data_IF_713922020193
#
_entry.id   IF_713922020193
#
_cell.length_a   1.000
_cell.length_b   1.000
_cell.length_c   1.000
_cell.angle_alpha   90.00
_cell.angle_beta   90.00
_cell.angle_gamma   90.00
#
_symmetry.space_group_name_H-M   'P 1'
#
loop_
_entity.id
_entity.type
_entity.pdbx_description
1 polymer ?
#
# COMPACT_ATOMS: atom_id res chain seq x y z
N UNK A 1 3.65 -5.76 -31.82
CA UNK A 1 2.34 -4.51 -31.48
C UNK A 1 2.24 -4.52 -29.87
N UNK A 2 1.47 -5.41 -29.43
CA UNK A 2 0.62 -5.17 -28.16
C UNK A 2 2.30 -5.35 -26.66
N UNK A 3 2.98 -6.42 -26.98
CA UNK A 3 4.10 -6.16 -26.50
C UNK A 3 5.01 -4.98 -26.77
N UNK A 4 4.96 -3.78 -27.52
CA UNK A 4 5.87 -3.22 -27.85
C UNK A 4 5.27 -2.45 -27.42
N UNK A 5 3.92 -1.51 -27.61
CA UNK A 5 3.35 -0.69 -26.67
C UNK A 5 3.15 -0.67 -25.23
N UNK A 6 3.35 -1.63 -24.57
CA UNK A 6 3.22 -2.54 -23.43
C UNK A 6 5.04 -2.16 -22.82
N UNK A 7 6.10 -2.33 -23.83
CA UNK A 7 7.70 -2.06 -23.35
C UNK A 7 7.38 -0.57 -23.06
N UNK A 8 6.93 -0.11 -24.10
CA UNK A 8 6.83 1.58 -24.20
C UNK A 8 6.35 2.42 -23.16
N UNK A 9 4.88 1.75 -22.57
CA UNK A 9 4.06 1.59 -21.28
C UNK A 9 4.94 1.62 -20.01
N UNK A 10 5.74 0.67 -19.88
CA UNK A 10 6.58 0.63 -18.82
C UNK A 10 7.58 1.68 -19.07
N UNK A 11 8.46 2.01 -19.98
CA UNK A 11 9.64 2.78 -19.99
C UNK A 11 8.85 4.36 -19.54
N UNK A 12 7.57 4.64 -20.04
CA UNK A 12 6.45 5.82 -19.62
C UNK A 12 6.64 6.15 -18.19
N UNK A 13 6.33 4.81 -17.86
CA UNK A 13 6.38 4.79 -16.26
C UNK A 13 7.52 5.17 -15.58
N UNK A 14 8.30 4.31 -15.75
CA UNK A 14 9.56 4.54 -15.09
C UNK A 14 10.61 6.26 -15.15
N UNK A 15 9.96 6.78 -16.46
CA UNK A 15 10.23 8.36 -16.12
C UNK A 15 9.63 9.00 -15.68
N UNK A 16 8.30 8.79 -15.49
CA UNK A 16 7.64 9.66 -14.69
C UNK A 16 7.61 9.31 -13.49
N UNK A 17 7.98 8.28 -12.63
CA UNK A 17 8.40 8.16 -11.59
C UNK A 17 9.54 8.51 -10.58
N UNK A 18 10.48 9.45 -11.54
CA UNK A 18 11.68 10.10 -11.42
C UNK A 18 11.62 11.50 -12.34
N UNK A 19 10.59 11.83 -12.59
CA UNK A 19 10.09 13.29 -13.11
C UNK A 19 10.15 14.61 -12.30
N UNK A 20 9.94 14.08 -11.14
CA UNK A 20 10.03 15.21 -10.13
C UNK A 20 8.47 16.34 -10.74
N UNK A 21 7.63 16.09 -11.05
CA UNK A 21 6.49 16.90 -12.11
C UNK A 21 5.49 17.17 -10.73
N UNK A 22 5.60 18.52 -10.53
CA UNK A 22 4.62 18.76 -9.16
C UNK A 22 3.30 18.16 -9.13
N UNK A 23 3.04 18.33 -10.53
CA UNK A 23 1.48 17.66 -10.94
C UNK A 23 1.35 16.28 -11.36
N UNK A 24 2.11 15.50 -10.75
CA UNK A 24 1.87 13.89 -11.58
C UNK A 24 1.61 13.27 -9.87
N UNK A 25 0.63 12.36 -10.27
CA UNK A 25 -0.27 11.58 -9.31
C UNK A 25 -0.28 12.28 -8.14
N UNK A 26 -0.15 11.82 -6.64
CA UNK A 26 -0.50 12.22 -5.07
C UNK A 26 -0.12 14.17 -5.37
N UNK A 27 0.73 14.59 -6.16
CA UNK A 27 1.74 15.90 -5.80
C UNK A 27 0.40 16.61 -6.79
N UNK A 28 -0.23 15.81 -7.50
CA UNK A 28 -1.90 16.94 -7.75
C UNK A 28 -2.74 16.91 -7.14
N UNK A 29 -2.34 16.70 -5.88
CA UNK A 29 -3.39 16.92 -5.07
C UNK A 29 -2.94 17.24 -3.38
N UNK A 30 -1.88 17.37 -3.53
CA UNK A 30 -1.24 18.75 -2.48
C UNK A 30 -1.68 19.97 -2.46
N UNK A 31 -2.46 20.26 -1.49
CA UNK A 31 -2.23 21.84 -1.11
C UNK A 31 -1.48 23.02 -1.49
N UNK A 32 -0.22 22.46 -1.28
CA UNK A 32 1.15 23.23 -1.78
C UNK A 32 1.55 23.42 -3.24
N UNK A 33 1.08 22.68 -4.19
CA UNK A 33 0.89 22.25 -5.52
C UNK A 33 -0.17 22.99 -6.31
N UNK A 34 -1.31 23.97 -5.36
CA UNK A 34 -1.89 24.43 -6.22
C UNK A 34 -1.92 25.68 -6.44
N UNK A 35 -2.42 26.10 -8.13
CA UNK A 35 -3.17 25.09 -8.71
C UNK A 35 -2.34 24.08 -9.51
N UNK A 36 -2.72 22.93 -9.36
CA UNK A 36 -1.99 22.13 -10.77
C UNK A 36 -2.10 21.43 -11.78
N UNK A 37 -1.75 22.80 -12.89
CA UNK A 37 -2.09 23.15 -14.30
C UNK A 37 -1.18 22.10 -15.06
N UNK A 38 -1.29 21.03 -15.43
CA UNK A 38 -0.14 20.61 -16.53
C UNK A 38 -1.10 20.16 -17.52
N UNK A 39 -1.31 20.37 -18.78
CA UNK A 39 -2.05 20.04 -19.74
C UNK A 39 -1.95 18.45 -20.43
N UNK A 40 -0.61 18.59 -20.41
CA UNK A 40 0.26 17.14 -21.10
C UNK A 40 -0.63 15.61 -20.25
N UNK A 41 -0.95 16.17 -18.39
CA UNK A 41 -1.30 14.96 -17.90
C UNK A 41 -2.75 15.25 -17.63
N UNK A 42 -3.40 16.01 -18.41
CA UNK A 42 -4.91 16.17 -18.43
C UNK A 42 -5.33 14.70 -18.70
N UNK A 43 -5.19 14.40 -20.14
CA UNK A 43 -5.44 13.29 -20.93
C UNK A 43 -4.82 12.21 -20.98
N UNK A 44 -3.67 11.94 -20.14
CA UNK A 44 -2.48 11.03 -20.16
C UNK A 44 -3.01 10.28 -19.00
N UNK A 45 -3.01 8.60 -19.31
CA UNK A 45 -2.86 8.03 -17.86
C UNK A 45 -1.86 7.12 -18.04
N UNK A 46 -1.09 6.66 -16.85
CA UNK A 46 0.27 5.91 -16.82
C UNK A 46 -0.15 4.99 -15.60
N UNK A 47 0.13 4.05 -15.58
CA UNK A 47 0.40 2.81 -16.61
C UNK A 47 -1.16 3.00 -17.56
N UNK A 48 -1.23 2.54 -18.65
CA UNK A 48 -2.11 2.10 -19.15
C UNK A 48 -3.03 1.47 -18.56
N UNK A 49 -4.89 1.10 -18.66
CA UNK A 49 -5.45 0.11 -18.19
C UNK A 49 -4.79 -1.42 -19.04
N UNK A 50 -4.88 -1.77 -19.85
CA UNK A 50 -3.80 -2.41 -20.29
C UNK A 50 -3.01 -2.92 -19.51
N UNK A 51 -1.80 -1.99 -19.42
CA UNK A 51 -0.25 -2.41 -18.88
C UNK A 51 -1.15 -2.70 -17.06
N UNK A 52 -1.74 -2.25 -16.49
CA UNK A 52 -2.31 -2.70 -15.25
C UNK A 52 -3.31 -4.21 -15.01
N UNK A 53 -4.06 -4.35 -16.26
CA UNK A 53 -4.57 -5.63 -16.24
C UNK A 53 -3.69 -6.63 -15.70
N UNK A 54 -2.41 -6.60 -16.37
CA UNK A 54 -1.28 -7.45 -16.59
C UNK A 54 -0.26 -7.30 -15.16
N UNK A 55 -0.40 -6.45 -14.61
CA UNK A 55 0.12 -5.82 -13.17
C UNK A 55 -0.36 -6.47 -11.91
N UNK A 56 -1.61 -7.09 -12.18
CA UNK A 56 -2.54 -7.81 -11.15
C UNK A 56 -1.66 -9.32 -11.20
N UNK A 57 -0.89 -9.23 -10.05
CA UNK A 57 -0.11 -10.65 -9.55
C UNK A 57 -1.16 -11.63 -9.83
N UNK A 58 -0.54 -12.66 -10.41
CA UNK A 58 -1.19 -14.29 -10.44
C UNK A 58 -1.93 -14.68 -8.96
N UNK A 59 -2.42 -15.51 -9.18
CA UNK A 59 -3.33 -16.01 -7.81
C UNK A 59 -2.48 -17.05 -7.69
N UNK A 60 -1.86 -17.66 -8.11
CA UNK A 60 -0.13 -18.99 -8.28
C UNK A 60 0.54 -18.81 -7.00
N UNK A 61 0.96 -17.24 -7.09
CA UNK A 61 1.95 -16.94 -6.27
C UNK A 61 3.47 -17.05 -6.76
N UNK A 62 3.62 -17.14 -8.27
CA UNK A 62 4.79 -17.73 -8.59
C UNK A 62 5.68 -16.63 -9.18
N UNK A 63 4.95 -15.71 -9.69
CA UNK A 63 5.41 -14.55 -10.35
C UNK A 63 5.24 -13.24 -8.39
N UNK A 64 4.96 -13.38 -7.88
CA UNK A 64 4.93 -12.94 -6.90
C UNK A 64 6.16 -12.51 -6.06
N UNK A 65 6.68 -14.25 -6.59
CA UNK A 65 7.80 -14.00 -5.51
C UNK A 65 9.12 -13.39 -5.90
N UNK A 66 9.09 -13.06 -6.78
CA UNK A 66 10.18 -12.06 -7.53
C UNK A 66 10.21 -11.17 -7.73
N UNK A 67 10.20 -10.60 -6.70
CA UNK A 67 10.32 -9.07 -7.09
C UNK A 67 11.50 -8.03 -7.18
N UNK A 68 12.04 -7.68 -7.83
CA UNK A 68 13.34 -7.20 -8.13
C UNK A 68 13.92 -6.66 -6.96
N UNK A 69 12.91 -5.81 -6.29
CA UNK A 69 13.26 -4.82 -4.87
C UNK A 69 13.86 -5.84 -3.49
N UNK A 70 13.34 -7.03 -3.31
CA UNK A 70 13.94 -8.06 -2.50
C UNK A 70 15.93 -8.48 -3.28
N UNK A 71 16.68 -7.66 -1.97
CA UNK A 71 17.43 -7.47 -1.98
C UNK A 71 18.18 -9.23 -1.73
N UNK A 72 19.15 -9.82 -2.47
CA UNK A 72 19.34 -11.25 -1.99
C UNK A 72 18.19 -12.22 -2.24
N UNK A 73 17.05 -12.00 -3.30
CA UNK A 73 15.83 -12.03 -3.46
C UNK A 73 14.78 -12.48 -2.29
N UNK A 74 13.80 -13.64 -2.40
CA UNK A 74 12.77 -13.66 -1.41
C UNK A 74 13.80 -14.72 -0.43
N UNK A 75 13.64 -14.93 0.83
CA UNK A 75 13.82 -15.60 1.57
C UNK A 75 12.67 -16.26 2.85
N UNK A 76 12.91 -17.37 2.38
CA UNK A 76 11.65 -18.56 2.75
C UNK A 76 11.90 -19.15 4.37
N UNK A 77 11.36 -18.88 5.33
CA UNK A 77 11.55 -19.46 6.43
C UNK A 77 9.88 -19.88 7.41
N UNK A 78 9.93 -21.07 6.96
CA UNK A 78 8.94 -21.53 7.70
C UNK A 78 7.67 -21.35 6.72
N UNK A 79 6.57 -20.73 6.66
CA UNK A 79 5.73 -20.09 6.39
C UNK A 79 5.65 -18.27 5.75
N UNK A 80 7.05 -17.92 6.95
CA UNK A 80 7.29 -16.60 6.40
C UNK A 80 7.90 -16.18 4.98
N UNK A 81 7.84 -15.51 4.09
CA UNK A 81 8.43 -14.44 2.98
C UNK A 81 9.11 -13.73 3.47
N UNK A 82 9.96 -13.27 3.28
CA UNK A 82 10.89 -12.16 3.71
C UNK A 82 11.54 -11.43 2.54
N UNK A 83 11.01 -10.40 2.29
CA UNK A 83 11.45 -9.58 1.19
C UNK A 83 12.41 -8.16 1.91
N UNK A 84 13.32 -8.49 1.96
CA UNK A 84 14.21 -7.34 2.21
C UNK A 84 14.57 -6.44 1.64
N UNK A 85 14.29 -4.94 2.00
CA UNK A 85 15.07 -3.90 0.59
C UNK A 85 15.30 -2.37 1.39
N UNK A 86 15.40 -1.49 0.67
CA UNK A 86 16.28 0.45 1.55
C UNK A 86 17.72 -0.30 1.37
N UNK A 87 17.74 0.71 2.36
CA UNK A 87 19.57 0.38 2.91
C UNK A 87 19.93 -0.91 3.15
N UNK A 88 21.51 -0.99 2.50
CA UNK A 88 21.96 -1.90 2.54
C UNK A 88 22.04 -2.35 3.94
N UNK A 89 22.14 -3.98 4.81
CA UNK A 89 22.35 -4.28 5.95
C UNK A 89 23.05 -3.54 7.03
N UNK A 90 24.07 -3.70 6.40
CA UNK A 90 25.70 -2.91 6.68
C UNK A 90 25.82 -1.49 7.24
N UNK A 91 24.79 -0.84 6.15
CA UNK A 91 24.81 0.74 5.92
C UNK A 91 23.10 1.58 7.01
N UNK A 92 22.03 -0.03 7.66
CA UNK A 92 20.70 1.01 7.68
C UNK A 92 21.17 1.30 9.22
N UNK A 93 20.52 2.62 9.17
CA UNK A 93 20.81 3.35 10.25
C UNK A 93 19.36 2.53 11.58
N UNK A 94 18.47 2.00 10.79
CA UNK A 94 17.05 1.61 11.44
C UNK A 94 16.63 0.36 10.45
N UNK A 95 16.15 -0.69 10.99
CA UNK A 95 15.89 -2.02 10.87
C UNK A 95 14.17 -2.04 11.45
N UNK A 96 13.26 -2.24 10.28
CA UNK A 96 11.63 -2.06 10.49
C UNK A 96 11.04 -2.74 10.25
N UNK A 97 9.94 -3.51 9.85
CA UNK A 97 9.45 -4.56 10.08
C UNK A 97 8.18 -4.10 8.80
N UNK A 98 7.89 -4.51 7.66
CA UNK A 98 5.99 -4.59 6.97
C UNK A 98 5.89 -5.39 6.73
N UNK A 99 4.69 -5.44 7.41
CA UNK A 99 3.36 -6.74 7.96
C UNK A 99 1.68 -6.88 7.04
N UNK A 100 1.19 -7.83 7.05
CA UNK A 100 0.12 -7.40 6.67
C UNK A 100 -0.42 -8.35 5.39
N UNK A 101 -1.43 -8.03 4.80
CA UNK A 101 -1.83 -8.93 3.18
C UNK A 101 -1.05 -8.38 1.98
N UNK A 102 -2.17 -8.44 0.55
CA UNK A 102 -1.77 -8.25 -0.65
C UNK A 102 -1.63 -6.50 -0.55
N UNK A 103 -2.42 -5.65 0.04
CA UNK A 103 -2.31 -4.23 0.22
C UNK A 103 -1.06 -3.45 0.72
N UNK A 104 -0.60 -4.48 2.13
CA UNK A 104 1.04 -4.58 2.67
C UNK A 104 1.83 -4.48 1.33
N UNK A 105 1.95 -5.72 0.26
CA UNK A 105 2.86 -5.89 -0.88
C UNK A 105 2.72 -4.64 -1.55
N UNK A 106 1.71 -4.11 -1.93
CA UNK A 106 1.48 -2.73 -2.72
C UNK A 106 2.31 -1.91 -2.01
N UNK A 107 2.42 -1.43 -0.87
CA UNK A 107 3.81 -0.21 -0.52
C UNK A 107 5.08 -0.58 -0.49
N UNK A 108 5.38 -1.90 -1.16
CA UNK A 108 6.64 -1.72 -1.29
C UNK A 108 7.70 -1.20 -2.10
N UNK A 109 7.12 -0.55 -2.84
CA UNK A 109 7.68 0.50 -3.96
C UNK A 109 7.68 1.75 -2.83
N UNK A 110 6.84 2.28 -2.58
CA UNK A 110 6.83 3.36 -1.36
C UNK A 110 7.80 3.12 -0.50
N UNK A 111 7.82 2.46 0.21
CA UNK A 111 8.18 1.75 1.38
C UNK A 111 10.21 1.77 1.25
N UNK A 112 9.97 1.28 0.23
CA UNK A 112 11.69 0.97 -0.57
C UNK A 112 12.38 2.20 -0.72
N UNK A 113 11.44 3.49 -1.47
CA UNK A 113 12.24 4.37 -1.82
C UNK A 113 12.07 5.28 -0.51
N UNK A 114 11.17 5.61 0.26
CA UNK A 114 11.50 6.35 1.38
C UNK A 114 12.57 5.65 2.52
N UNK A 115 12.57 4.55 2.66
CA UNK A 115 13.77 3.55 3.33
C UNK A 115 14.78 4.19 2.62
N UNK A 116 14.79 3.80 1.47
CA UNK A 116 16.28 4.55 0.79
C UNK A 116 16.84 6.02 1.32
N UNK A 117 15.57 7.20 1.19
CA UNK A 117 16.06 8.24 1.42
C UNK A 117 15.88 8.47 2.91
N UNK A 118 15.51 7.59 4.12
CA UNK A 118 15.83 7.66 5.36
C UNK A 118 16.30 6.79 6.09
N UNK A 119 17.66 6.07 5.51
CA UNK A 119 18.60 5.23 5.22
C UNK A 119 18.38 3.73 5.89
N UNK A 120 16.72 3.78 6.03
CA UNK A 120 16.17 2.04 6.68
C UNK A 120 16.59 0.89 5.47
N UNK A 121 16.43 -0.33 6.53
CA UNK A 121 16.34 -1.05 6.05
C UNK A 121 15.03 -1.95 6.15
N UNK A 122 14.03 -2.12 5.83
CA UNK A 122 12.79 -2.65 5.57
C UNK A 122 12.73 -4.19 5.66
N UNK A 123 12.12 -4.60 6.05
CA UNK A 123 11.62 -6.31 5.66
C UNK A 123 10.04 -6.49 5.88
N UNK A 124 9.88 -6.82 4.58
CA UNK A 124 8.31 -7.13 4.49
C UNK A 124 7.78 -8.07 4.30
N UNK A 125 7.03 -8.82 5.28
CA UNK A 125 6.49 -10.35 5.71
C UNK A 125 4.97 -9.86 5.96
N UNK A 126 4.55 -10.63 4.25
CA UNK A 126 3.47 -10.54 3.76
C UNK A 126 2.77 -12.00 3.73
N UNK A 127 1.39 -11.48 4.00
CA UNK A 127 0.71 -12.91 3.60
C UNK A 127 -0.54 -12.43 3.28
N UNK A 128 -1.38 -13.26 1.75
CA UNK A 128 -2.41 -12.84 1.13
C UNK A 128 -3.32 -13.53 2.29
N UNK A 129 -4.62 -12.32 2.05
CA UNK A 129 -5.90 -12.26 2.86
C UNK A 129 -5.18 -12.34 4.67
N UNK A 130 -4.47 -12.39 5.09
CA UNK A 130 -3.77 -13.05 6.70
C UNK A 130 -3.45 -11.91 7.49
N UNK A 131 -4.34 -10.97 8.13
CA UNK A 131 -4.06 -9.99 8.77
C UNK A 131 -4.03 -10.36 10.44
N UNK A 132 -2.84 -9.78 10.59
CA UNK A 132 -2.04 -9.95 11.80
C UNK A 132 -3.59 -9.41 13.22
N UNK A 133 -4.36 -10.24 13.28
CA UNK A 133 -5.73 -10.56 13.73
C UNK A 133 -6.63 -11.91 14.24
N UNK A 134 -6.88 -11.63 15.64
CA UNK A 134 -7.71 -12.79 15.98
C UNK A 134 -9.04 -12.75 15.37
N UNK A 135 -9.41 -12.01 14.85
CA UNK A 135 -10.66 -12.26 13.78
C UNK A 135 -10.26 -13.11 12.20
N UNK A 136 -11.45 -14.48 12.00
CA UNK A 136 -10.87 -15.33 11.33
C UNK A 136 -11.33 -14.53 9.81
N UNK A 137 -10.34 -14.36 9.08
CA UNK A 137 -10.78 -13.87 7.72
C UNK A 137 -10.55 -14.98 6.60
N UNK A 138 -10.92 -15.20 5.02
CA UNK A 138 -10.96 -16.32 4.29
C UNK A 138 -11.65 -17.41 4.50
N UNK A 139 -11.65 -18.77 3.75
CA UNK A 139 -12.61 -19.94 3.90
C UNK A 139 -11.38 -20.41 4.59
N UNK A 140 -12.22 -21.95 4.90
CA UNK A 140 -11.56 -22.95 5.82
C UNK A 140 -9.56 -23.06 5.81
N UNK A 141 -9.31 -22.70 4.00
CA UNK A 141 -7.93 -23.57 3.96
C UNK A 141 -7.16 -22.37 4.33
N UNK A 142 -7.73 -21.05 3.94
CA UNK A 142 -6.62 -19.62 4.19
C UNK A 142 -6.68 -19.57 5.74
N UNK A 143 -7.88 -19.77 6.19
CA UNK A 143 -7.86 -19.51 7.93
C UNK A 143 -6.57 -20.67 8.97
N UNK A 144 -6.64 -21.70 8.12
CA UNK A 144 -5.50 -22.83 8.39
C UNK A 144 -4.19 -22.13 8.25
N UNK A 145 -3.80 -22.04 7.02
CA UNK A 145 -2.52 -21.28 6.80
C UNK A 145 -2.17 -19.67 7.51
N UNK A 146 -2.99 -18.82 7.66
CA UNK A 146 -2.95 -17.60 8.76
C UNK A 146 -2.71 -18.47 10.08
N UNK A 147 -3.23 -19.09 10.71
CA UNK A 147 -3.54 -19.16 11.90
C UNK A 147 -2.01 -19.81 12.28
N UNK A 148 -1.51 -20.64 11.49
CA UNK A 148 -0.39 -21.23 11.50
C UNK A 148 0.66 -19.94 11.45
N UNK A 149 0.83 -19.25 10.46
CA UNK A 149 1.07 -18.25 9.89
C UNK A 149 1.43 -16.71 11.14
N UNK A 150 0.87 -16.75 11.80
CA UNK A 150 0.98 -15.34 13.20
C UNK A 150 1.89 -15.48 13.92
N UNK A 151 1.77 -17.34 14.17
CA UNK A 151 2.99 -17.41 15.55
C UNK A 151 4.55 -17.73 15.15
N UNK A 152 4.16 -17.69 13.81
CA UNK A 152 6.08 -17.82 13.04
C UNK A 152 6.33 -16.71 12.59
N UNK A 153 5.29 -15.39 12.44
CA UNK A 153 5.53 -14.11 12.31
C UNK A 153 5.64 -13.52 13.90
N UNK A 154 5.59 -13.55 15.21
CA UNK A 154 5.64 -13.24 16.35
C UNK A 154 6.95 -13.81 16.82
N UNK A 155 7.50 -15.18 16.77
CA UNK A 155 8.15 -16.03 16.91
C UNK A 155 9.80 -15.24 16.21
N UNK A 156 9.31 -15.32 15.29
CA UNK A 156 10.68 -14.06 14.02
C UNK A 156 10.56 -13.03 14.73
N UNK A 157 9.98 -12.09 15.03
CA UNK A 157 9.53 -10.86 15.80
C UNK A 157 10.58 -11.25 17.16
N UNK A 158 10.36 -12.08 17.88
CA UNK A 158 10.96 -11.88 18.80
C UNK A 158 12.40 -11.93 18.94
N UNK A 159 12.66 -13.06 17.68
CA UNK A 159 14.10 -13.62 17.36
C UNK A 159 15.07 -12.52 16.54
N UNK A 160 14.12 -11.24 16.38
CA UNK A 160 14.76 -9.70 15.89
C UNK A 160 14.61 -9.02 16.63
N UNK A 161 15.09 -8.36 18.17
CA UNK A 161 14.78 -7.61 18.91
C UNK A 161 15.24 -6.16 18.27
N UNK A 162 16.40 -6.13 17.68
CA UNK A 162 16.48 -4.55 17.04
C UNK A 162 15.66 -4.62 15.72
N UNK A 163 14.53 -4.76 15.40
CA UNK A 163 13.49 -4.12 14.74
C UNK A 163 12.47 -3.67 15.61
N UNK A 164 12.01 -2.44 16.59
CA UNK A 164 11.58 -1.34 16.82
C UNK A 164 10.39 -1.07 16.70
N UNK A 165 10.22 -0.80 15.03
CA UNK A 165 9.32 -0.71 14.03
C UNK A 165 8.64 -1.02 13.33
N UNK A 166 7.19 -1.18 13.60
CA UNK A 166 6.21 -2.26 12.90
C UNK A 166 5.38 -1.38 11.75
N UNK A 167 5.19 -1.58 10.24
CA UNK A 167 4.61 -0.92 9.13
C UNK A 167 3.20 -1.90 9.03
N UNK A 168 2.26 -1.58 9.28
CA UNK A 168 0.76 -2.44 9.05
C UNK A 168 -0.30 -1.97 8.20
N UNK A 169 -0.39 -2.69 6.94
CA UNK A 169 -1.56 -2.60 6.55
C UNK A 169 -2.15 -3.52 6.05
N UNK A 170 -3.72 -2.97 5.62
CA UNK A 170 -4.14 -4.52 5.28
C UNK A 170 -5.35 -4.18 4.61
N UNK A 171 -6.34 -4.50 3.56
CA UNK A 171 -7.47 -4.50 2.89
C UNK A 171 -8.39 -4.52 4.04
N UNK A 172 -9.33 -3.56 3.96
CA UNK A 172 -10.66 -3.77 4.71
C UNK A 172 -11.93 -4.55 4.29
N UNK A 173 -11.49 -5.21 2.82
CA UNK A 173 -11.92 -6.07 2.32
C UNK A 173 -13.51 -5.57 2.08
N UNK A 174 -14.60 -6.69 1.37
CA UNK A 174 -16.14 -6.45 1.23
C UNK A 174 -16.29 -6.93 2.80
N UNK A 175 -16.10 -7.35 3.96
CA UNK A 175 -16.70 -8.29 4.83
C UNK A 175 -16.85 -7.16 6.25
N UNK A 176 -16.21 -6.07 5.69
CA UNK A 176 -16.18 -4.89 6.67
C UNK A 176 -17.19 -4.07 6.80
N UNK A 177 -17.80 -4.18 5.75
CA UNK A 177 -19.51 -3.52 5.64
C UNK A 177 -20.29 -3.36 6.99
N UNK A 178 -19.91 -2.60 7.98
CA UNK A 178 -20.81 -2.43 9.36
C UNK A 178 -20.70 -3.45 10.14
N UNK A 179 -21.70 -5.04 9.89
CA UNK A 179 -21.73 -5.61 10.71
C UNK A 179 -20.70 -6.56 11.68
N UNK A 180 -19.39 -6.68 10.87
CA UNK A 180 -18.59 -7.25 11.61
C UNK A 180 -17.62 -6.27 12.55
N UNK A 181 -17.18 -4.80 12.11
CA UNK A 181 -16.36 -4.09 12.19
C UNK A 181 -15.86 -3.85 13.95
N UNK A 182 -16.92 -3.99 14.75
CA UNK A 182 -16.26 -4.15 16.22
C UNK A 182 -15.43 -5.20 16.32
N UNK A 183 -15.97 -6.62 15.75
CA UNK A 183 -15.49 -7.97 15.85
C UNK A 183 -13.61 -7.81 15.69
N UNK A 184 -14.02 -7.41 13.92
CA UNK A 184 -12.47 -6.94 13.11
C UNK A 184 -11.62 -6.03 13.93
N UNK A 185 -11.56 -5.42 14.75
CA UNK A 185 -11.01 -4.18 15.47
C UNK A 185 -10.66 -5.03 16.96
N UNK A 186 -11.54 -5.40 17.77
CA UNK A 186 -11.19 -6.25 18.55
C UNK A 186 -9.54 -7.64 18.37
N UNK A 187 -10.18 -7.95 16.85
CA UNK A 187 -9.30 -8.97 16.60
C UNK A 187 -7.78 -8.10 16.17
N UNK A 188 -8.03 -7.22 15.49
CA UNK A 188 -6.52 -6.39 15.40
C UNK A 188 -6.19 -5.72 17.37
N UNK A 189 -6.62 -5.23 17.81
CA UNK A 189 -6.37 -4.98 19.21
C UNK A 189 -5.81 -6.62 19.90
N UNK A 190 -6.38 -7.69 19.58
CA UNK A 190 -5.77 -8.92 20.41
C UNK A 190 -4.05 -8.96 19.10
N UNK A 191 -4.39 -8.59 18.03
CA UNK A 191 -3.38 -8.97 17.15
C UNK A 191 -1.90 -8.10 17.65
N UNK A 192 -2.23 -7.06 18.02
CA UNK A 192 -1.29 -5.87 18.38
C UNK A 192 -1.04 -6.20 19.90
N UNK A 193 -1.24 -6.99 20.84
CA UNK A 193 -1.12 -7.84 22.19
C UNK A 193 -0.49 -8.81 21.27
N UNK A 194 -0.45 -9.71 21.11
CA UNK A 194 0.27 -10.69 20.45
C UNK A 194 1.68 -10.45 20.15
N UNK A 195 2.12 -8.70 19.41
CA UNK A 195 3.58 -8.92 19.58
C UNK A 195 4.30 -8.65 20.47
N UNK A 196 6.07 -8.69 19.90
CA UNK A 196 7.06 -8.93 21.44
C UNK A 196 7.29 -7.21 21.71
N UNK A 197 8.10 -7.39 22.84
CA UNK A 197 8.17 -6.12 23.65
C UNK A 197 9.31 -5.31 22.65
N UNK A 198 9.67 -5.99 22.11
CA UNK A 198 10.96 -4.98 21.16
C UNK A 198 10.23 -4.06 20.12
N UNK A 199 8.84 -4.07 19.53
CA UNK A 199 7.81 -3.57 19.05
C UNK A 199 7.74 -2.20 19.43
N UNK A 200 8.45 -1.11 19.61
CA UNK A 200 7.98 -0.17 20.44
C UNK A 200 7.01 0.91 19.65
N UNK A 201 7.39 0.74 18.13
CA UNK A 201 6.49 1.66 17.25
C UNK A 201 5.87 1.09 16.41
N UNK A 202 4.50 1.13 16.42
CA UNK A 202 3.64 0.80 15.16
C UNK A 202 2.37 1.87 14.30
N UNK A 203 3.15 1.92 13.03
CA UNK A 203 2.68 2.91 12.09
C UNK A 203 1.54 1.86 11.45
N UNK A 204 0.24 2.31 11.30
CA UNK A 204 -0.77 1.34 10.22
C UNK A 204 -0.65 2.38 9.26
N UNK A 205 -0.43 1.87 8.02
CA UNK A 205 -0.88 2.49 6.79
C UNK A 205 -2.44 2.80 6.37
N UNK A 206 -3.32 3.20 6.85
CA UNK A 206 -4.68 3.33 6.68
C UNK A 206 -4.79 2.49 4.98
N UNK A 207 -5.54 1.75 4.90
CA UNK A 207 -6.44 1.23 3.39
C UNK A 207 -6.97 2.71 2.55
N UNK A 208 -6.34 1.93 1.41
CA UNK A 208 -6.68 2.98 0.65
C UNK A 208 -7.72 3.06 -0.22
N UNK A 209 -8.62 3.97 -0.99
CA UNK A 209 -9.94 3.53 -0.98
C UNK A 209 -10.24 2.71 -2.13
N UNK A 210 -11.60 2.61 -2.57
CA UNK A 210 -11.99 1.18 -3.57
C UNK A 210 -11.93 1.65 -4.70
N UNK A 211 -12.06 1.10 -5.67
CA UNK A 211 -12.50 1.55 -7.40
C UNK A 211 -13.64 0.86 -7.44
N UNK A 212 -14.19 1.25 -8.48
CA UNK A 212 -15.42 0.70 -9.06
C UNK A 212 -14.58 -1.29 -9.84
N UNK A 213 -15.41 -2.13 -10.01
CA UNK A 213 -14.87 -3.37 -10.72
C UNK A 213 -14.53 -3.52 -11.89
N UNK A 214 -15.53 -2.19 -13.02
CA UNK A 214 -15.11 -1.85 -14.23
C UNK A 214 -14.09 -0.60 -14.19
N UNK A 215 -13.69 -0.48 -13.48
CA UNK A 215 -13.18 1.03 -13.41
C UNK A 215 -11.82 0.78 -14.66
N UNK A 216 -10.98 -0.10 -15.17
CA UNK A 216 -10.33 0.34 -16.12
C UNK A 216 -11.11 0.30 -17.26
N UNK A 217 -12.01 -0.25 -17.63
CA UNK A 217 -12.79 -0.14 -18.73
C UNK A 217 -13.73 1.43 -18.85
N UNK A 218 -13.92 1.95 -17.68
CA UNK A 218 -14.19 3.42 -17.55
C UNK A 218 -12.94 4.09 -18.20
N UNK A 219 -12.06 4.12 -17.81
CA UNK A 219 -10.55 4.79 -18.28
C UNK A 219 -10.38 4.79 -19.02
N UNK A 220 -10.74 3.49 -20.12
CA UNK A 220 -10.32 3.07 -21.13
C UNK A 220 -11.69 3.89 -21.93
N UNK A 221 -13.10 3.73 -21.81
CA UNK A 221 -14.03 4.73 -22.84
C UNK A 221 -13.65 6.01 -22.23
N UNK A 222 -13.03 6.77 -21.21
CA UNK A 222 -12.81 7.71 -21.16
C UNK A 222 -11.97 8.49 -22.05
N UNK A 223 -10.47 7.84 -22.16
CA UNK A 223 -9.17 8.17 -22.86
C UNK A 223 -10.12 8.00 -24.47
N UNK A 224 -10.54 7.12 -25.01
CA UNK A 224 -11.56 6.95 -26.01
C UNK A 224 -12.12 8.09 -26.54
N UNK A 225 -12.81 8.15 -25.32
CA UNK A 225 -13.49 9.63 -25.64
C UNK A 225 -13.17 10.59 -25.62
N UNK A 226 -11.68 11.27 -25.52
CA UNK A 226 -10.98 12.47 -25.34
C UNK A 226 -11.48 12.95 -24.09
N UNK A 227 -11.70 12.48 -22.72
CA UNK A 227 -12.18 12.75 -21.65
C UNK A 227 -11.47 12.94 -20.31
N UNK A 228 -11.11 13.62 -19.88
CA UNK A 228 -10.79 13.48 -18.54
C UNK A 228 -10.76 12.38 -17.33
N UNK A 229 -10.02 11.09 -17.50
CA UNK A 229 -10.70 9.89 -16.79
C UNK A 229 -10.90 10.66 -15.53
N UNK A 230 -9.78 11.05 -14.80
CA UNK A 230 -10.14 11.06 -13.35
C UNK A 230 -11.60 11.54 -12.78
N UNK A 231 -12.01 12.85 -13.35
CA UNK A 231 -13.60 13.29 -12.79
C UNK A 231 -14.54 12.23 -13.42
N UNK A 232 -14.46 11.56 -14.80
CA UNK A 232 -14.89 10.70 -15.27
C UNK A 232 -14.99 9.17 -14.75
N UNK A 233 -14.42 8.80 -14.18
CA UNK A 233 -14.73 7.56 -13.80
C UNK A 233 -14.32 7.38 -12.12
N UNK A 234 -14.17 8.90 -11.47
CA UNK A 234 -14.67 9.02 -10.09
C UNK A 234 -15.97 8.67 -8.96
N UNK A 235 -15.68 7.72 -8.43
CA UNK A 235 -16.58 7.16 -7.48
C UNK A 235 -17.36 8.64 -5.92
N UNK A 236 -18.25 8.42 -5.37
CA UNK A 236 -18.50 8.99 -4.26
C UNK A 236 -17.58 8.15 -3.24
N UNK A 237 -17.30 9.44 -2.38
CA UNK A 237 -15.80 8.96 -0.86
C UNK A 237 -17.30 8.21 -0.23
N UNK A 238 -18.40 8.35 -0.08
CA UNK A 238 -18.99 7.39 0.99
C UNK A 238 -18.89 5.96 0.38
N UNK A 239 -18.77 5.58 -0.97
CA UNK A 239 -18.99 4.58 -1.96
C UNK A 239 -17.50 3.77 -2.09
N UNK A 240 -16.38 4.76 -2.13
CA UNK A 240 -15.15 4.18 -1.86
C UNK A 240 -14.30 4.23 -0.88
N UNK A 241 -14.68 4.44 0.59
CA UNK A 241 -13.96 4.95 1.45
C UNK A 241 -14.62 3.75 2.22
N UNK A 242 -14.10 2.60 3.00
CA UNK A 242 -14.50 1.59 3.91
C UNK A 242 -14.29 2.15 5.04
N UNK A 243 -14.76 1.56 6.11
CA UNK A 243 -14.64 1.66 7.46
C UNK A 243 -13.03 1.08 7.63
N UNK A 244 -12.13 1.45 8.45
CA UNK A 244 -10.92 0.57 8.74
C UNK A 244 -10.89 0.48 9.71
N UNK A 245 -10.96 -0.92 10.29
CA UNK A 245 -11.21 -1.59 11.68
C UNK A 245 -9.00 -1.78 12.23
N UNK A 246 -8.18 -1.95 11.36
CA UNK A 246 -6.81 -1.96 11.89
C UNK A 246 -6.61 -0.38 12.07
N UNK A 247 -7.04 0.68 11.49
CA UNK A 247 -6.78 1.92 11.67
C UNK A 247 -7.44 2.40 13.18
N UNK A 248 -8.56 1.89 13.00
CA UNK A 248 -9.22 2.32 14.30
C UNK A 248 -8.49 1.49 15.06
N UNK A 249 -8.00 0.84 15.39
CA UNK A 249 -8.06 -0.58 16.51
C UNK A 249 -6.37 0.36 16.79
N UNK A 250 -5.72 1.10 16.21
CA UNK A 250 -4.47 1.52 16.34
C UNK A 250 -4.47 2.73 16.91
N UNK A 251 -5.71 3.63 16.83
CA UNK A 251 -6.58 4.87 17.34
C UNK A 251 -6.59 4.85 18.81
N UNK A 252 -7.29 3.39 18.73
CA UNK A 252 -8.16 2.75 20.48
C UNK A 252 -7.23 2.64 21.44
N UNK A 253 -5.73 2.27 20.67
CA UNK A 253 -4.51 1.74 21.96
C UNK A 253 -3.98 2.93 22.21
N UNK A 254 -4.19 4.24 21.92
CA UNK A 254 -3.60 5.62 22.30
C UNK A 254 -2.44 5.30 23.33
N UNK A 255 -1.16 5.31 22.72
CA UNK A 255 -0.36 4.67 23.34
C UNK A 255 0.76 5.28 22.73
N UNK A 256 2.12 5.60 23.25
CA UNK A 256 3.13 6.64 22.41
C UNK A 256 3.50 5.68 21.55
N UNK A 257 4.15 5.69 20.34
CA UNK A 257 5.20 4.98 19.20
C UNK A 257 3.76 4.63 18.33
N UNK A 258 2.33 4.86 18.77
CA UNK A 258 1.40 3.76 18.01
C UNK A 258 0.74 4.63 17.37
N UNK A 259 0.24 4.88 15.90
CA UNK A 259 -0.21 6.12 15.18
C UNK A 259 -0.97 5.51 14.20
N UNK A 260 -1.52 6.16 12.84
CA UNK A 260 -1.91 6.14 11.85
C UNK A 260 -1.33 7.01 10.77
N UNK A 261 -0.66 6.58 10.08
CA UNK A 261 -0.42 7.75 8.42
C UNK A 261 -1.85 7.32 7.35
N UNK A 262 -2.67 8.46 7.39
CA UNK A 262 -3.78 8.64 6.78
C UNK A 262 -3.51 9.75 5.39
N UNK A 263 -3.13 9.16 4.40
CA UNK A 263 -3.06 9.46 3.25
C UNK A 263 -4.41 9.43 1.98
N UNK A 264 -5.40 9.12 2.65
CA UNK A 264 -6.92 9.87 1.83
C UNK A 264 -6.85 11.18 0.89
N UNK A 265 -6.38 12.03 1.17
CA UNK A 265 -6.85 13.66 1.16
C UNK A 265 -6.06 13.07 -0.35
N UNK A 266 -5.22 12.54 -0.70
CA UNK A 266 -4.14 11.87 -2.00
C UNK A 266 -5.01 11.48 -2.76
N UNK A 267 -6.01 10.92 -2.70
CA UNK A 267 -6.98 9.74 -3.21
C UNK A 267 -7.88 10.64 -3.58
N UNK A 268 -8.58 11.85 -2.94
CA UNK A 268 -10.12 11.95 -2.41
C UNK A 268 -10.14 13.60 -1.91
N UNK A 269 -11.47 14.07 -3.31
CA UNK A 269 -12.08 15.49 -2.55
C UNK A 269 -12.57 14.84 -0.86
N UNK A 270 -13.41 15.94 -0.80
CA UNK A 270 -14.63 16.17 0.33
C UNK A 270 -15.91 15.29 -0.27
N UNK A 271 -15.99 14.90 -1.60
CA UNK A 271 -17.00 13.80 -1.91
C UNK A 271 -16.81 12.99 -2.97
N UNK A 272 -15.63 12.96 -3.42
CA UNK A 272 -15.10 12.37 -4.99
C UNK A 272 -13.81 11.22 -4.44
N UNK A 273 -13.55 10.43 -4.93
CA UNK A 273 -12.24 9.66 -5.20
C UNK A 273 -12.09 9.40 -6.29
N UNK A 274 -10.98 9.38 -6.90
CA UNK A 274 -10.58 9.58 -8.42
C UNK A 274 -9.49 8.53 -8.70
N UNK A 275 -9.42 7.84 -9.84
CA UNK A 275 -9.00 6.61 -10.60
C UNK A 275 -7.59 7.24 -11.38
N UNK A 276 -7.89 8.68 -12.20
CA UNK A 276 -6.89 8.95 -12.34
C UNK A 276 -6.39 9.86 -11.37
N UNK A 277 -5.43 10.54 -11.56
CA UNK A 277 -4.49 11.58 -10.34
C UNK A 277 -3.57 12.63 -10.95
N UNK A 278 -3.46 13.83 -11.44
CA UNK A 278 -2.28 13.86 -12.59
C UNK A 278 -1.44 12.89 -13.56
N UNK A 279 -2.78 12.64 -14.16
CA UNK A 279 -2.04 11.76 -15.17
C UNK A 279 -1.64 10.26 -14.70
N UNK A 280 -1.60 9.74 -13.71
CA UNK A 280 -1.41 8.29 -12.75
C UNK A 280 -2.61 7.64 -12.53
N UNK A 281 -3.18 6.68 -13.13
CA UNK A 281 -3.90 5.36 -13.32
C UNK A 281 -3.42 4.59 -11.19
N UNK A 282 -4.54 5.16 -10.38
CA UNK A 282 -4.63 4.92 -8.91
C UNK A 282 -4.92 3.18 -8.97
N UNK A 283 -5.79 2.95 -9.29
CA UNK A 283 -5.87 1.11 -9.03
C UNK A 283 -5.50 0.61 -10.11
N UNK A 284 -5.02 -0.88 -9.79
CA UNK A 284 -4.82 -1.80 -11.26
C UNK A 284 -6.22 -2.93 -11.41
N UNK A 285 -7.11 -2.49 -10.39
CA UNK A 285 -7.87 -3.69 -10.09
C UNK A 285 -9.23 -2.92 -9.20
N UNK A 286 -10.30 -3.46 -8.63
CA UNK A 286 -10.86 -2.23 -7.53
C UNK A 286 -10.67 -2.07 -6.49
N UNK A 287 -9.54 -2.84 -5.54
CA UNK A 287 -8.95 -2.45 -4.43
C UNK A 287 -6.77 -2.52 -4.36
N UNK A 288 -6.02 -2.99 -5.50
CA UNK A 288 -4.81 -2.62 -5.37
C UNK A 288 -4.57 -1.48 -6.14
N UNK A 289 -3.24 -0.34 -5.50
CA UNK A 289 -3.13 0.50 -5.73
C UNK A 289 -1.81 0.23 -7.07
N UNK A 290 -1.47 1.02 -8.03
CA UNK A 290 -0.48 0.81 -8.92
C UNK A 290 1.02 1.08 -8.35
N UNK A 291 1.93 0.85 -8.73
CA UNK A 291 3.08 0.79 -8.19
C UNK A 291 3.71 2.34 -8.31
N UNK A 292 3.48 2.84 -10.03
CA UNK A 292 3.65 4.16 -9.94
C UNK A 292 2.71 5.26 -9.18
N UNK A 293 1.75 5.23 -9.02
CA UNK A 293 0.82 5.90 -7.75
C UNK A 293 1.33 5.59 -6.69
N UNK A 294 1.50 4.74 -6.35
CA UNK A 294 2.55 4.24 -4.56
C UNK A 294 3.40 4.73 -4.70
N UNK A 295 4.48 5.16 -5.79
CA UNK A 295 5.87 6.02 -5.49
C UNK A 295 5.76 7.24 -5.83
N UNK A 296 4.17 8.02 -6.30
CA UNK A 296 3.68 9.32 -5.91
C UNK A 296 3.58 9.66 -4.62
N UNK A 297 3.07 8.78 -3.79
CA UNK A 297 2.46 9.23 -2.22
C UNK A 297 4.26 9.15 -1.56
N UNK A 298 5.62 8.57 -1.78
CA UNK A 298 6.61 8.59 -0.99
C UNK A 298 6.65 9.99 -0.30
N UNK A 299 6.67 11.01 -1.04
CA UNK A 299 7.33 12.42 0.20
C UNK A 299 6.15 12.36 0.51
N UNK A 300 4.77 12.23 0.62
CA UNK A 300 3.78 12.48 1.77
C UNK A 300 3.85 11.18 2.73
N UNK A 301 4.02 9.90 2.81
CA UNK A 301 4.30 9.05 3.84
C UNK A 301 5.97 9.38 4.58
N UNK A 302 6.49 10.20 4.04
CA UNK A 302 7.57 10.66 4.40
C UNK A 302 7.34 11.60 5.58
N UNK A 303 6.64 12.61 4.76
CA UNK A 303 6.06 14.31 5.85
C UNK A 303 5.32 13.31 6.96
N UNK A 304 4.20 12.70 6.48
CA UNK A 304 3.48 12.13 7.62
C UNK A 304 4.33 11.26 8.82
N UNK A 305 4.93 10.26 8.34
CA UNK A 305 5.80 9.85 9.64
C UNK A 305 7.14 11.07 10.13
N UNK A 306 7.27 11.97 10.08
CA UNK A 306 8.09 13.48 10.05
C UNK A 306 6.89 14.20 11.25
N UNK A 307 5.66 14.26 11.19
CA UNK A 307 4.60 14.84 12.08
C UNK A 307 4.23 13.83 12.80
N UNK A 308 3.84 12.48 12.44
CA UNK A 308 3.82 11.71 13.94
C UNK A 308 4.96 11.07 15.12
N UNK A 309 6.44 12.17 14.67
CA UNK A 309 7.17 11.62 15.95
C UNK A 309 8.17 10.59 15.23
N UNK A 310 7.66 9.30 13.98
CA UNK A 310 8.49 8.15 14.03
C UNK A 310 9.69 8.14 13.25
N UNK A 311 10.14 9.11 12.76
CA UNK A 311 10.99 9.43 12.25
C UNK A 311 12.55 9.64 13.62
N UNK A 312 12.22 10.31 14.69
CA UNK A 312 12.84 10.26 15.93
C UNK A 312 12.87 9.65 16.74
N UNK A 313 14.18 8.94 17.10
CA UNK A 313 14.93 8.02 17.95
C UNK A 313 14.30 8.58 19.65
#
# INVERSE_FOLDING_TARGET
MLKDRQAADRLTTARLAVSGDRCLGAAARDPANQPCINPKLRLSVSPSPATARELVIPHDGTAANRSPLCQGGLKIIGLLELCSFGAPADRAERQIVSIGDSHARRWRPGLNRAALQLGWRVTSIVRRSCPLSSFPRGGPTDRRGCDQWKPQLVRWLAANPQIDTLFASQSTGKSTRRKNFASEEAGYLDGFKMLPGSIEHIVVLRDNPRAARDTLDCVERAIAAGKPAGPACALSRAESLQPDPLASAAEKLNKPGVGVVDLTPFYCSAKLCYEVIGGVLVHSDEHHITELFNLTLTPYLIRALERGQWLNR
#
